data_IF_725728209863
#
_entry.id   IF_725728209863
#
_cell.length_a   1.000
_cell.length_b   1.000
_cell.length_c   1.000
_cell.angle_alpha   90.00
_cell.angle_beta   90.00
_cell.angle_gamma   90.00
#
_symmetry.space_group_name_H-M   'P 1'
#
loop_
_entity.id
_entity.type
_entity.pdbx_description
1 polymer ?
#
# COMPACT_ATOMS: atom_id res chain seq x y z
N UNK A 1 -9.45 -12.31 -20.46
CA UNK A 1 -10.38 -11.16 -19.45
C UNK A 1 -10.20 -9.40 -19.61
N UNK A 2 -11.05 -9.08 -20.26
CA UNK A 2 -10.85 -7.23 -20.46
C UNK A 2 -10.71 -6.79 -18.72
N UNK A 3 -10.47 -5.32 -18.89
CA UNK A 3 -10.35 -4.91 -17.83
C UNK A 3 -12.60 -4.33 -17.44
N UNK A 4 -13.28 -4.73 -18.24
CA UNK A 4 -14.38 -4.31 -18.12
C UNK A 4 -14.84 -5.52 -17.47
N UNK A 5 -14.38 -6.74 -17.50
CA UNK A 5 -15.27 -7.87 -17.04
C UNK A 5 -14.95 -8.47 -15.40
N UNK A 6 -14.01 -7.67 -15.09
CA UNK A 6 -13.88 -7.48 -13.44
C UNK A 6 -15.26 -6.45 -12.60
N UNK A 7 -15.37 -7.02 -11.48
CA UNK A 7 -16.74 -6.75 -10.70
C UNK A 7 -16.06 -5.40 -9.54
N UNK A 8 -14.89 -6.33 -9.23
CA UNK A 8 -13.75 -5.34 -7.76
C UNK A 8 -12.35 -5.25 -8.33
N UNK A 9 -12.00 -4.02 -7.95
CA UNK A 9 -10.67 -4.19 -7.26
C UNK A 9 -10.02 -4.18 -6.63
N UNK A 10 -9.10 -4.87 -5.84
CA UNK A 10 -8.45 -4.87 -4.82
C UNK A 10 -7.24 -4.35 -4.83
N UNK A 11 -7.16 -2.91 -4.44
CA UNK A 11 -5.72 -2.36 -4.19
C UNK A 11 -5.13 -1.59 -3.05
N UNK A 12 -3.72 -2.14 -3.34
CA UNK A 12 -2.91 -1.91 -2.38
C UNK A 12 -2.69 -1.04 -1.96
N UNK A 13 -2.64 -0.42 -0.59
CA UNK A 13 -2.92 0.90 0.31
C UNK A 13 -1.23 1.48 -0.55
N UNK A 14 -0.95 1.20 -0.20
CA UNK A 14 0.35 1.67 0.32
C UNK A 14 1.47 1.32 -1.40
N UNK A 15 1.62 2.34 -1.34
CA UNK A 15 2.69 2.31 -2.83
C UNK A 15 1.86 2.04 -4.05
N UNK A 16 0.38 1.74 -4.02
CA UNK A 16 -0.15 1.88 -5.24
C UNK A 16 -1.12 3.54 -4.76
N UNK A 17 -1.76 3.78 -3.99
CA UNK A 17 -2.45 4.86 -3.32
C UNK A 17 -2.06 5.75 -2.31
N UNK A 18 -1.35 5.60 -1.49
CA UNK A 18 -0.28 6.27 -0.71
C UNK A 18 1.13 6.14 -1.05
N UNK A 19 1.92 7.44 -0.76
CA UNK A 19 3.32 7.36 -1.14
C UNK A 19 3.80 7.48 0.36
N UNK A 20 3.86 5.34 0.76
CA UNK A 20 4.23 5.55 1.65
C UNK A 20 6.26 5.85 1.70
N UNK A 21 6.97 5.76 0.80
CA UNK A 21 8.35 5.96 0.73
C UNK A 21 8.67 7.21 0.64
N UNK A 22 7.69 8.18 0.87
CA UNK A 22 8.31 9.33 1.19
C UNK A 22 7.62 9.89 2.30
N UNK A 23 6.95 9.67 2.60
CA UNK A 23 6.25 9.52 3.91
C UNK A 23 7.25 9.01 5.03
N UNK A 24 7.53 7.88 5.14
CA UNK A 24 8.21 7.62 5.54
C UNK A 24 10.05 8.04 6.08
N UNK A 25 10.27 8.84 4.62
CA UNK A 25 11.81 9.18 4.69
C UNK A 25 11.55 10.46 5.19
N UNK A 26 10.37 11.25 5.04
CA UNK A 26 10.50 12.40 6.01
C UNK A 26 10.42 12.43 7.37
N UNK A 27 9.70 11.24 7.70
CA UNK A 27 9.32 11.05 9.28
C UNK A 27 11.32 10.63 10.02
N UNK A 28 11.49 9.94 8.76
CA UNK A 28 12.93 9.43 9.84
C UNK A 28 14.12 10.66 9.11
N UNK A 29 13.28 12.22 8.81
CA UNK A 29 14.70 12.65 8.71
C UNK A 29 15.39 13.53 9.90
N UNK A 30 14.80 13.60 11.39
CA UNK A 30 15.42 13.64 12.64
C UNK A 30 16.31 12.59 12.80
N UNK A 31 15.88 11.41 12.75
CA UNK A 31 16.97 10.73 12.98
C UNK A 31 18.10 10.50 12.17
N UNK A 32 18.11 10.72 10.98
CA UNK A 32 18.68 10.97 9.65
C UNK A 32 20.02 11.75 9.74
N UNK A 33 19.37 13.17 10.32
CA UNK A 33 20.06 14.55 10.83
C UNK A 33 21.19 14.01 12.09
N UNK A 34 20.77 13.46 12.97
CA UNK A 34 21.18 13.14 13.88
C UNK A 34 22.52 11.91 13.77
N UNK A 35 22.21 10.90 12.58
CA UNK A 35 23.34 9.86 12.24
C UNK A 35 24.40 11.11 11.12
N UNK A 36 24.15 11.88 10.32
CA UNK A 36 25.04 12.81 10.07
C UNK A 36 25.75 12.25 8.44
N UNK A 37 26.70 13.08 7.71
CA UNK A 37 26.73 12.53 6.51
C UNK A 37 25.53 12.86 5.39
N UNK A 38 25.78 12.02 4.47
CA UNK A 38 24.52 12.19 3.08
C UNK A 38 23.29 10.49 3.34
N UNK A 39 22.74 10.67 3.65
CA UNK A 39 22.23 9.17 3.43
C UNK A 39 21.63 9.14 2.29
N UNK A 40 21.71 8.02 1.88
CA UNK A 40 21.28 7.35 0.92
C UNK A 40 19.53 6.95 1.00
N UNK A 41 18.68 7.85 0.61
CA UNK A 41 17.26 7.06 0.48
C UNK A 41 16.87 5.78 0.58
N UNK A 42 17.44 5.33 -1.31
CA UNK A 42 17.22 4.00 -2.03
C UNK A 42 17.51 2.92 -0.45
N UNK A 43 19.06 3.33 -0.20
CA UNK A 43 19.55 2.34 0.95
C UNK A 43 18.44 2.35 2.29
N UNK A 44 18.19 4.05 3.10
CA UNK A 44 17.35 3.96 4.10
C UNK A 44 16.40 3.05 4.01
N UNK A 45 15.60 3.60 2.85
CA UNK A 45 14.17 2.73 2.38
C UNK A 45 14.31 1.23 2.35
N UNK A 46 15.26 0.96 2.06
CA UNK A 46 15.34 -0.79 2.10
C UNK A 46 15.85 -1.12 3.90
N UNK A 47 16.65 -1.05 4.25
CA UNK A 47 16.97 -1.01 5.89
C UNK A 47 15.59 -1.17 6.28
N UNK A 48 14.83 0.11 6.40
CA UNK A 48 13.17 0.22 7.10
C UNK A 48 12.54 -1.44 6.50
N UNK A 49 12.22 -1.58 5.32
CA UNK A 49 11.54 -2.70 4.68
C UNK A 49 12.32 -3.92 5.43
N UNK A 50 13.46 -4.27 5.67
CA UNK A 50 14.12 -5.42 6.40
C UNK A 50 13.45 -5.80 7.56
N UNK A 51 13.88 -4.25 8.59
CA UNK A 51 13.60 -4.15 10.14
C UNK A 51 12.02 -4.72 9.79
N UNK A 52 11.05 -3.90 9.02
CA UNK A 52 9.76 -4.09 9.30
C UNK A 52 9.21 -5.77 8.85
N UNK A 53 9.77 -6.30 7.98
CA UNK A 53 9.37 -7.59 7.43
C UNK A 53 10.19 -8.39 8.90
N UNK A 54 11.04 -8.19 9.58
CA UNK A 54 11.39 -8.83 10.71
C UNK A 54 11.00 -8.79 11.35
N UNK A 55 10.18 -7.58 11.97
CA UNK A 55 9.15 -8.02 13.22
C UNK A 55 7.89 -7.89 12.90
N UNK A 56 7.46 -8.43 11.77
CA UNK A 56 6.00 -8.33 11.41
C UNK A 56 5.49 -9.69 11.75
N UNK A 57 6.60 -10.98 11.56
CA UNK A 57 5.97 -11.90 12.65
C UNK A 57 5.66 -12.58 13.82
N UNK A 58 6.35 -11.12 14.61
CA UNK A 58 6.15 -11.56 15.80
C UNK A 58 5.81 -10.62 16.70
N UNK A 59 5.61 -9.03 16.43
CA UNK A 59 4.47 -8.34 17.08
C UNK A 59 3.50 -7.51 15.73
N UNK A 60 2.70 -8.37 15.18
CA UNK A 60 1.67 -8.74 14.36
C UNK A 60 0.43 -7.98 15.18
N UNK A 61 0.73 -8.09 16.40
CA UNK A 61 -0.34 -7.90 17.63
C UNK A 61 -0.71 -6.55 18.24
N UNK A 62 0.58 -6.29 18.27
CA UNK A 62 0.85 -4.73 18.66
C UNK A 62 -0.02 -3.78 17.29
N UNK A 63 -0.61 -4.01 16.43
CA UNK A 63 -0.86 -3.38 15.15
C UNK A 63 0.01 -2.48 14.58
N UNK A 64 -0.01 -1.62 14.04
CA UNK A 64 0.33 -1.18 12.68
C UNK A 64 1.59 0.20 13.56
N UNK A 65 1.24 1.22 14.24
CA UNK A 65 1.59 1.97 15.29
C UNK A 65 2.88 1.50 15.44
N UNK A 66 2.54 0.20 16.73
CA UNK A 66 3.22 -0.40 17.73
C UNK A 66 4.45 -1.29 16.55
N UNK A 67 4.30 -1.53 15.50
CA UNK A 67 5.48 -1.67 14.64
C UNK A 67 6.52 -1.06 14.30
N UNK A 68 5.46 0.00 13.83
CA UNK A 68 6.62 1.36 13.14
C UNK A 68 7.30 1.88 14.45
N UNK A 69 6.77 1.96 15.51
CA UNK A 69 7.65 2.57 16.79
C UNK A 69 8.72 1.60 17.26
N UNK A 70 8.43 0.66 16.97
CA UNK A 70 9.40 -0.54 17.05
C UNK A 70 10.83 -0.71 15.90
N UNK A 71 10.27 -0.75 14.55
CA UNK A 71 10.84 -0.30 13.72
C UNK A 71 12.09 0.91 13.73
N UNK A 72 11.04 2.02 14.14
CA UNK A 72 12.02 3.24 14.38
C UNK A 72 13.27 3.12 15.18
N UNK A 73 12.84 2.33 16.55
CA UNK A 73 13.60 2.04 17.45
C UNK A 73 15.08 0.95 16.88
N UNK A 74 14.92 0.12 15.80
CA UNK A 74 16.00 -1.07 15.61
C UNK A 74 16.59 -0.50 14.50
N UNK A 75 16.10 1.04 13.88
CA UNK A 75 16.99 1.67 12.76
C UNK A 75 17.81 2.33 13.48
N UNK A 76 17.28 3.05 14.86
CA UNK A 76 18.39 3.76 15.38
C UNK A 76 19.46 3.17 16.12
N UNK A 77 19.44 1.58 16.52
CA UNK A 77 20.23 0.64 16.90
C UNK A 77 20.97 0.80 16.07
N UNK A 78 20.35 0.15 14.71
CA UNK A 78 21.59 -0.20 13.78
C UNK A 78 22.36 0.76 12.80
N UNK A 79 22.03 1.93 13.09
CA UNK A 79 23.07 3.32 12.80
C UNK A 79 23.68 3.71 13.91
N UNK A 80 23.93 3.19 15.22
CA UNK A 80 24.52 3.33 16.67
C UNK A 80 24.26 4.74 17.48
N UNK A 81 22.64 4.99 16.99
CA UNK A 81 22.11 6.06 17.78
C UNK A 81 21.14 5.78 18.70
N UNK A 82 20.83 6.54 19.80
CA UNK A 82 19.70 6.11 20.95
C UNK A 82 18.60 7.18 19.91
N UNK A 83 17.80 6.23 20.09
CA UNK A 83 16.15 6.42 19.94
C UNK A 83 14.98 6.60 20.96
N UNK A 84 14.51 7.90 21.82
CA UNK A 84 13.49 7.35 22.39
C UNK A 84 12.00 6.99 22.46
N UNK A 85 11.82 6.24 23.34
CA UNK A 85 10.08 5.66 23.13
C UNK A 85 8.91 7.35 22.23
N UNK A 86 8.89 8.39 22.43
CA UNK A 86 8.42 9.02 22.32
C UNK A 86 8.83 9.95 20.80
N UNK A 87 10.23 9.41 20.28
CA UNK A 87 10.60 9.55 19.05
C UNK A 87 10.09 8.41 18.13
N UNK A 88 10.16 7.28 18.75
CA UNK A 88 9.58 6.26 17.87
C UNK A 88 7.77 6.39 17.79
N UNK A 89 7.04 6.57 18.75
CA UNK A 89 5.71 7.50 18.77
C UNK A 89 5.70 8.03 17.75
N UNK A 90 6.33 9.42 17.93
CA UNK A 90 6.17 10.58 16.30
C UNK A 90 5.88 9.73 15.27
N UNK A 91 7.34 9.22 14.94
CA UNK A 91 7.48 8.47 13.76
C UNK A 91 6.00 7.52 12.88
N UNK A 92 5.38 6.69 14.41
CA UNK A 92 3.97 5.76 14.34
C UNK A 92 3.15 6.91 13.93
N UNK A 93 3.06 8.21 14.75
CA UNK A 93 1.97 9.11 14.25
C UNK A 93 1.48 9.81 12.45
N UNK A 94 2.89 9.87 12.38
CA UNK A 94 3.36 10.41 10.80
C UNK A 94 2.66 10.02 9.71
N UNK A 95 1.99 8.25 10.32
CA UNK A 95 1.36 7.58 9.21
C UNK A 95 -0.15 8.42 8.49
N UNK A 96 -0.67 9.43 9.37
CA UNK A 96 -2.07 9.71 9.36
C UNK A 96 -1.34 11.20 8.33
N UNK A 97 -0.19 11.33 8.06
CA UNK A 97 0.12 12.60 7.24
C UNK A 97 0.78 12.19 5.95
N UNK A 98 0.91 10.95 6.02
CA UNK A 98 1.20 10.35 4.65
C UNK A 98 0.29 10.77 3.70
N UNK A 99 1.18 11.28 2.23
CA UNK A 99 0.47 11.69 1.09
C UNK A 99 -0.34 10.99 0.28
N UNK A 100 -1.28 10.65 -0.18
CA UNK A 100 -1.53 10.36 -1.65
C UNK A 100 -0.64 10.55 -2.63
N UNK A 101 -0.79 9.61 -4.05
CA UNK A 101 -0.01 9.88 -4.90
C UNK A 101 -1.13 10.96 -5.79
N UNK A 102 -0.60 11.79 -6.11
CA UNK A 102 -1.54 12.30 -7.34
C UNK A 102 -2.82 12.38 -7.84
N UNK A 103 -2.62 11.16 -8.50
CA UNK A 103 -3.43 10.82 -8.84
C UNK A 103 -4.39 9.44 -8.75
N UNK A 104 -4.32 9.18 -7.30
CA UNK A 104 -4.90 8.47 -6.78
C UNK A 104 -6.35 9.03 -6.33
N UNK A 105 -6.82 9.87 -5.41
CA UNK A 105 -8.08 10.46 -5.55
C UNK A 105 -8.98 10.80 -7.09
N UNK A 106 -8.27 11.23 -7.56
CA UNK A 106 -9.15 11.43 -9.12
C UNK A 106 -9.64 9.81 -9.97
N UNK A 107 -8.33 9.08 -9.35
CA UNK A 107 -8.66 7.77 -10.16
C UNK A 107 -9.56 7.02 -9.54
N UNK A 108 -9.82 6.55 -8.23
CA UNK A 108 -10.64 6.36 -7.18
C UNK A 108 -12.01 6.81 -7.47
N UNK A 109 -12.24 8.48 -7.59
CA UNK A 109 -13.78 8.59 -8.00
C UNK A 109 -13.98 8.13 -8.88
N UNK A 110 -13.37 8.50 -10.13
CA UNK A 110 -13.81 7.66 -11.87
C UNK A 110 -14.08 6.10 -11.30
N UNK A 111 -13.44 5.43 -10.83
CA UNK A 111 -13.29 3.89 -10.84
C UNK A 111 -14.21 3.21 -10.22
N UNK A 112 -14.12 3.97 -9.35
CA UNK A 112 -15.96 3.64 -8.35
C UNK A 112 -17.29 3.95 -9.08
N UNK A 113 -17.36 4.31 -10.25
CA UNK A 113 -19.08 3.97 -11.01
C UNK A 113 -18.73 2.72 -11.48
N UNK A 114 -18.09 1.76 -11.50
CA UNK A 114 -17.74 0.86 -12.16
C UNK A 114 -17.50 -0.58 -11.67
N UNK A 115 -16.56 -0.34 -10.93
CA UNK A 115 -15.91 -1.17 -9.74
C UNK A 115 -16.15 -1.31 -8.36
N UNK A 116 -16.51 -2.02 -7.31
CA UNK A 116 -16.31 -2.39 -6.11
C UNK A 116 -14.92 -1.97 -5.73
N UNK A 117 -14.65 -1.10 -5.34
CA UNK A 117 -13.11 -0.59 -4.75
C UNK A 117 -13.16 -1.40 -3.22
N UNK A 118 -12.09 -2.32 -3.37
CA UNK A 118 -11.10 -2.39 -2.03
C UNK A 118 -9.87 -2.15 -2.00
N UNK A 119 -9.63 -1.80 -1.08
CA UNK A 119 -8.64 -1.12 -0.51
C UNK A 119 -7.68 -2.19 0.99
N UNK A 120 -6.24 -2.72 0.44
CA UNK A 120 -5.97 -3.55 1.53
C UNK A 120 -4.53 -2.97 1.80
N UNK A 121 -4.47 -3.20 3.22
CA UNK A 121 -3.39 -2.53 3.57
C UNK A 121 -3.29 -2.74 5.51
N UNK A 122 -2.35 -2.54 6.00
CA UNK A 122 -2.45 -1.97 7.16
C UNK A 122 -2.23 -0.77 7.92
N UNK A 123 -3.34 -0.75 8.69
CA UNK A 123 -3.52 0.41 9.37
C UNK A 123 -4.22 0.24 10.49
N UNK A 124 -4.19 1.28 12.01
CA UNK A 124 -4.77 0.84 12.88
C UNK A 124 -6.31 1.68 13.21
N UNK A 125 -7.20 1.56 13.47
CA UNK A 125 -8.45 2.09 13.63
C UNK A 125 -8.61 3.78 13.43
N UNK A 126 -7.64 4.46 14.34
CA UNK A 126 -7.37 5.38 14.66
C UNK A 126 -7.26 6.04 12.68
N UNK A 127 -6.30 5.52 12.38
CA UNK A 127 -5.74 6.05 10.98
C UNK A 127 -6.56 5.86 9.68
N UNK A 128 -7.35 4.45 10.02
CA UNK A 128 -8.38 4.34 8.78
C UNK A 128 -9.33 4.52 8.39
N UNK A 129 -9.98 5.42 9.29
CA UNK A 129 -11.34 6.48 9.49
C UNK A 129 -11.14 7.54 8.43
N UNK A 130 -9.85 8.44 8.78
CA UNK A 130 -9.05 9.68 7.48
C UNK A 130 -9.24 9.16 6.24
N UNK A 131 -7.98 7.84 6.57
CA UNK A 131 -7.94 7.63 4.95
C UNK A 131 -9.07 7.28 3.79
N UNK A 132 -9.96 6.33 4.66
CA UNK A 132 -11.22 5.93 3.86
C UNK A 132 -12.02 6.97 3.46
N UNK A 133 -11.63 8.08 4.02
CA UNK A 133 -12.52 9.67 3.62
C UNK A 133 -11.63 10.02 2.78
N UNK A 134 -10.61 10.32 2.79
CA UNK A 134 -9.78 10.65 1.96
C UNK A 134 -9.22 10.00 0.22
N UNK A 135 -9.53 8.78 0.03
CA UNK A 135 -9.66 7.79 -0.61
C UNK A 135 -11.46 7.64 -1.15
N UNK A 136 -12.48 8.37 -0.72
CA UNK A 136 -13.99 8.53 -0.79
C UNK A 136 -14.44 6.24 -1.03
N UNK A 137 -13.87 5.95 -0.08
CA UNK A 137 -14.37 4.52 -0.03
C UNK A 137 -15.30 4.34 1.61
N UNK A 138 -15.86 3.32 1.67
CA UNK A 138 -16.28 2.79 3.17
C UNK A 138 -15.47 2.04 3.65
N UNK A 139 -15.43 2.35 5.51
CA UNK A 139 -14.49 1.58 5.92
C UNK A 139 -14.55 -0.36 6.08
N UNK A 140 -15.73 -0.44 5.72
CA UNK A 140 -16.04 -1.72 5.03
C UNK A 140 -15.20 -2.27 3.79
N UNK A 141 -14.77 -1.52 3.11
CA UNK A 141 -14.12 -1.84 1.84
C UNK A 141 -12.71 -1.58 2.05
N UNK A 142 -11.96 -1.15 3.50
CA UNK A 142 -10.56 -1.32 3.74
C UNK A 142 -10.45 -2.62 4.55
N UNK A 143 -9.28 -3.33 4.48
CA UNK A 143 -9.43 -5.01 4.16
C UNK A 143 -8.00 -4.53 4.96
N UNK A 144 -7.78 -5.15 6.17
CA UNK A 144 -6.56 -5.45 6.81
C UNK A 144 -5.72 -6.50 6.49
N UNK A 145 -4.68 -6.53 6.34
CA UNK A 145 -4.21 -8.28 5.46
C UNK A 145 -3.82 -8.77 6.93
N UNK A 146 -4.44 -8.36 7.80
CA UNK A 146 -3.87 -9.76 9.11
C UNK A 146 -5.66 -10.45 8.61
N UNK A 147 -6.47 -10.26 7.99
CA UNK A 147 -8.04 -10.57 8.27
C UNK A 147 -8.23 -11.50 7.22
N UNK A 148 -7.75 -11.17 5.55
CA UNK A 148 -6.95 -12.12 4.47
C UNK A 148 -8.66 -12.60 3.59
N UNK A 149 -9.91 -11.52 4.47
CA UNK A 149 -11.03 -11.84 4.00
C UNK A 149 -11.36 -12.57 2.37
N UNK A 150 -10.75 -12.07 1.59
CA UNK A 150 -10.81 -12.93 0.27
C UNK A 150 -10.46 -14.40 -0.13
N UNK A 151 -9.39 -14.85 1.24
CA UNK A 151 -9.64 -15.92 0.98
C UNK A 151 -10.67 -17.25 1.66
N UNK A 152 -11.76 -16.25 2.29
CA UNK A 152 -13.02 -16.65 3.08
C UNK A 152 -13.79 -16.47 1.98
N UNK A 153 -14.01 -17.86 1.45
CA UNK A 153 -15.63 -18.48 0.74
C UNK A 153 -17.02 -18.08 0.99
N UNK A 154 -16.99 -17.95 2.50
CA UNK A 154 -18.13 -17.00 3.04
C UNK A 154 -18.43 -15.59 3.04
N UNK A 155 -17.52 -14.62 2.86
CA UNK A 155 -17.24 -13.38 2.35
C UNK A 155 -17.09 -13.32 0.94
N UNK A 156 -16.92 -13.89 0.34
CA UNK A 156 -17.23 -13.58 -1.02
C UNK A 156 -18.31 -14.06 -1.26
N UNK A 157 -19.33 -14.56 -0.74
CA UNK A 157 -20.66 -15.34 -1.14
C UNK A 157 -21.53 -14.07 -0.51
N UNK A 158 -20.79 -13.81 0.81
CA UNK A 158 -21.77 -12.75 1.29
C UNK A 158 -21.74 -11.09 0.52
N UNK A 159 -20.43 -11.26 -0.09
CA UNK A 159 -19.95 -9.58 -0.97
C UNK A 159 -20.66 -9.89 -2.64
N UNK A 160 -20.99 -10.95 -3.24
CA UNK A 160 -21.34 -11.55 -4.16
C UNK A 160 -20.77 -11.37 -5.39
N UNK A 161 -19.15 -12.11 -4.90
CA UNK A 161 -17.95 -12.17 -5.24
C UNK A 161 -17.21 -13.55 -5.71
N UNK A 162 -16.74 -13.83 -6.67
CA UNK A 162 -16.06 -14.66 -6.93
C UNK A 162 -14.80 -14.49 -7.25
N UNK A 163 -13.69 -15.56 -7.13
CA UNK A 163 -12.16 -15.10 -7.16
C UNK A 163 -11.55 -14.46 -8.38
N UNK A 164 -11.85 -14.37 -9.28
CA UNK A 164 -11.82 -14.19 -10.80
C UNK A 164 -12.91 -13.05 -11.45
N UNK A 165 -13.83 -12.47 -10.30
CA UNK A 165 -14.74 -11.29 -10.50
C UNK A 165 -13.31 -10.15 -10.32
N UNK A 166 -12.15 -10.39 -9.32
CA UNK A 166 -11.45 -8.63 -8.66
C UNK A 166 -9.94 -8.95 -9.39
N UNK A 167 -10.04 -7.88 -9.82
CA UNK A 167 -7.90 -7.66 -10.36
C UNK A 167 -7.68 -6.83 -9.12
N UNK A 168 -6.52 -7.60 -8.58
CA UNK A 168 -5.55 -7.03 -7.24
C UNK A 168 -4.63 -5.78 -8.03
N UNK A 169 -4.79 -5.03 -7.14
CA UNK A 169 -3.34 -4.02 -8.10
C UNK A 169 -2.40 -3.54 -6.97
N UNK A 170 -1.18 -3.86 -7.48
CA UNK A 170 -0.20 -4.32 -6.02
C UNK A 170 1.05 -3.74 -7.04
N UNK A 171 1.72 -3.27 -6.11
CA UNK A 171 3.24 -2.61 -6.59
C UNK A 171 4.29 -4.29 -6.25
N UNK A 172 4.08 -5.64 -5.42
CA UNK A 172 4.60 -6.81 -5.36
C UNK A 172 4.29 -7.50 -6.50
N UNK A 173 5.86 -8.24 -6.71
CA UNK A 173 5.58 -9.57 -8.00
C UNK A 173 4.16 -10.48 -7.60
N UNK A 174 3.94 -11.01 -8.59
CA UNK A 174 3.19 -12.01 -8.24
C UNK A 174 3.10 -13.31 -7.12
N UNK A 175 2.44 -13.22 -6.46
CA UNK A 175 2.59 -14.15 -5.56
C UNK A 175 2.20 -15.58 -6.11
N UNK A 176 3.15 -17.06 -6.47
CA UNK A 176 2.66 -17.79 -6.71
C UNK A 176 1.10 -18.62 -5.79
N UNK A 177 0.47 -18.97 -6.58
CA UNK A 177 -0.97 -19.17 -6.19
C UNK A 177 -2.11 -18.17 -6.17
N UNK A 178 -2.03 -17.13 -6.36
CA UNK A 178 -2.87 -16.37 -6.27
C UNK A 178 -3.51 -16.47 -6.91
N UNK A 179 -5.00 -16.75 -6.83
CA UNK A 179 -6.41 -16.80 -7.38
C UNK A 179 -7.12 -16.10 -8.47
N UNK A 180 -6.08 -14.61 -7.69
CA UNK A 180 -6.79 -13.35 -8.58
C UNK A 180 -6.19 -12.61 -9.90
N UNK A 181 -6.53 -12.28 -10.60
CA UNK A 181 -5.67 -11.61 -11.83
C UNK A 181 -4.98 -10.61 -11.19
N UNK A 182 -3.41 -10.19 -11.87
CA UNK A 182 -2.82 -9.37 -10.96
C UNK A 182 -2.82 -8.33 -12.67
N UNK A 183 -2.68 -6.56 -11.34
CA UNK A 183 -2.40 -5.74 -12.35
C UNK A 183 -1.18 -5.00 -12.02
N UNK A 184 -0.09 -4.91 -12.33
CA UNK A 184 1.04 -4.74 -11.39
C UNK A 184 1.15 -2.84 -11.65
N UNK A 185 1.36 -2.06 -10.28
CA UNK A 185 1.74 -0.81 -10.64
C UNK A 185 3.05 -0.54 -10.41
N UNK A 186 3.72 0.15 -11.25
CA UNK A 186 5.18 0.72 -10.94
C UNK A 186 5.04 1.86 -10.63
N UNK A 187 5.38 2.62 -9.83
CA UNK A 187 5.71 4.15 -9.51
C UNK A 187 7.06 4.72 -9.75
N UNK A 188 7.89 3.75 -10.01
CA UNK A 188 9.48 4.20 -10.21
C UNK A 188 9.43 5.27 -11.63
N UNK A 189 9.58 6.66 -11.12
CA UNK A 189 9.89 7.90 -12.17
C UNK A 189 11.13 7.67 -12.48
N UNK A 190 11.16 6.82 -13.78
CA UNK A 190 12.54 7.10 -14.67
C UNK A 190 13.38 5.95 -14.45
N UNK A 191 12.79 4.78 -13.79
CA UNK A 191 13.77 3.48 -13.98
C UNK A 191 12.87 2.44 -15.43
N UNK A 192 13.78 1.79 -16.29
CA UNK A 192 13.20 1.02 -17.14
C UNK A 192 12.06 0.49 -16.65
N UNK A 193 11.09 0.00 -17.45
CA UNK A 193 10.03 -0.88 -17.12
C UNK A 193 11.03 -2.07 -16.91
N UNK A 194 10.00 -2.42 -15.90
CA UNK A 194 10.81 -3.62 -15.89
C UNK A 194 9.86 -5.08 -16.98
N UNK A 195 10.24 -5.88 -17.27
CA UNK A 195 9.31 -7.18 -17.82
C UNK A 195 7.95 -7.18 -17.06
N UNK A 196 6.98 -6.92 -17.33
CA UNK A 196 5.77 -6.84 -16.35
C UNK A 196 5.48 -8.46 -16.57
N UNK A 197 5.27 -9.31 -16.25
CA UNK A 197 5.32 -10.65 -16.13
C UNK A 197 3.45 -10.73 -15.50
N UNK A 198 2.72 -10.02 -15.50
CA UNK A 198 1.41 -9.54 -14.98
C UNK A 198 0.66 -9.88 -16.09
N UNK A 199 -0.79 -9.96 -16.07
CA UNK A 199 -1.70 -9.69 -17.16
C UNK A 199 -1.86 -8.08 -17.16
N UNK A 200 -1.73 -7.41 -16.85
CA UNK A 200 -1.58 -5.44 -16.63
C UNK A 200 -1.11 -5.12 -15.98
N UNK A 201 -0.46 -4.40 -16.92
CA UNK A 201 0.94 -3.20 -16.30
C UNK A 201 0.74 -2.03 -16.20
N UNK A 202 0.70 -1.00 -14.91
CA UNK A 202 0.25 0.47 -14.95
C UNK A 202 1.56 1.04 -14.48
N UNK A 203 1.59 2.42 -15.05
CA UNK A 203 2.57 3.03 -14.26
C UNK A 203 2.11 4.09 -12.96
N UNK A 204 0.86 4.20 -13.46
CA UNK A 204 -0.37 4.96 -12.35
C UNK A 204 -1.70 4.60 -12.04
N UNK A 205 -2.25 5.32 -11.23
CA UNK A 205 -3.67 5.07 -11.11
C UNK A 205 -4.31 5.65 -12.58
N UNK A 206 -3.57 6.96 -12.82
CA UNK A 206 -4.45 7.20 -14.16
C UNK A 206 -4.17 6.69 -15.25
N UNK A 207 -3.22 5.85 -15.13
CA UNK A 207 -2.88 4.56 -16.60
C UNK A 207 -3.81 3.75 -16.57
N UNK A 208 -4.23 3.28 -15.90
CA UNK A 208 -5.41 2.49 -15.02
C UNK A 208 -6.65 2.78 -15.65
N UNK A 209 -7.16 4.59 -15.04
CA UNK A 209 -7.86 5.13 -15.69
C UNK A 209 -8.18 4.86 -17.18
N UNK A 210 -7.19 5.05 -18.07
CA UNK A 210 -7.18 5.16 -19.65
C UNK A 210 -7.41 4.02 -19.80
N UNK A 211 -7.01 3.06 -19.70
CA UNK A 211 -6.81 1.82 -20.29
C UNK A 211 -8.31 1.09 -19.99
N UNK A 212 -8.65 1.80 -19.04
CA UNK A 212 -10.21 1.23 -19.20
C UNK A 212 -11.68 1.84 -19.85
N UNK A 213 -11.13 2.72 -20.04
CA UNK A 213 -11.57 4.61 -21.04
C UNK A 213 -11.26 3.66 -22.41
N UNK A 214 -10.19 2.90 -22.80
CA UNK A 214 -10.12 2.64 -24.07
C UNK A 214 -10.92 1.48 -24.44
N UNK A 215 -10.79 0.31 -23.09
CA UNK A 215 -11.49 -1.19 -22.83
C UNK A 215 -13.35 -0.66 -23.00
N UNK A 216 -13.86 0.40 -22.80
CA UNK A 216 -15.47 0.77 -22.86
C UNK A 216 -15.69 1.14 -24.42
N UNK A 217 -14.51 1.62 -25.17
CA UNK A 217 -14.75 2.02 -26.43
C UNK A 217 -14.59 0.46 -27.67
N UNK A 218 -14.14 -0.46 -27.20
CA UNK A 218 -14.63 -1.59 -28.30
C UNK A 218 -15.46 -2.74 -28.04
#
# INVERSE_FOLDING_TARGET
MGLIDYRALLIDCDEALVDRDSGVWTALLPLLVSRGGQPDKDQVLAEYREVLHALYPRFAELGFSGMLCFAHRQLAERWGLNASWEEGMSFARSVAAWSLFEDAPGAMLYLRKFYRLLVQGDRDAEDRGPLCERLGINADDFISLADAPLQDANWLIANALAPGDILHITRAGVRRGSENDVCLISRDRGRQPTPCSAQYCINSMADLVTQHQLSLRR
#
